data_IF_928615553431
#
_entry.id   IF_928615553431
#
_cell.length_a   1.000
_cell.length_b   1.000
_cell.length_c   1.000
_cell.angle_alpha   90.00
_cell.angle_beta   90.00
_cell.angle_gamma   90.00
#
_symmetry.space_group_name_H-M   'P 1'
#
loop_
_entity.id
_entity.type
_entity.pdbx_description
1 polymer ?
#
# COMPACT_ATOMS: atom_id res chain seq x y z
N UNK A 1 11.25 -12.47 21.68
CA UNK A 1 11.72 -13.49 20.42
C UNK A 1 11.57 -13.29 19.52
N UNK A 2 12.70 -13.68 18.45
CA UNK A 2 12.61 -12.86 17.14
C UNK A 2 13.08 -14.20 16.50
N UNK A 3 12.62 -14.05 15.38
CA UNK A 3 13.20 -15.08 13.74
C UNK A 3 13.85 -14.64 12.97
N UNK A 4 15.17 -14.72 12.07
CA UNK A 4 15.77 -14.54 11.19
C UNK A 4 15.69 -14.60 9.86
N UNK A 5 14.77 -14.42 8.71
CA UNK A 5 14.12 -14.93 7.63
C UNK A 5 15.04 -14.47 6.27
N UNK A 6 15.27 -14.87 5.33
CA UNK A 6 16.32 -14.31 4.02
C UNK A 6 15.11 -13.70 2.97
N UNK A 7 15.57 -12.13 2.72
CA UNK A 7 14.66 -11.41 1.80
C UNK A 7 14.23 -11.82 0.49
N UNK A 8 15.04 -12.52 -0.11
CA UNK A 8 14.67 -13.16 -1.34
C UNK A 8 14.39 -14.62 -1.62
N UNK A 9 13.85 -15.05 -0.24
CA UNK A 9 13.30 -16.23 -0.29
C UNK A 9 11.58 -16.25 0.06
N UNK A 10 10.69 -16.51 -0.86
CA UNK A 10 9.29 -16.79 -0.40
C UNK A 10 9.14 -17.42 0.87
N UNK A 11 8.52 -16.59 1.81
CA UNK A 11 7.92 -17.43 3.15
C UNK A 11 6.76 -18.55 3.11
N UNK A 12 7.12 -19.73 3.17
CA UNK A 12 6.50 -20.55 2.97
C UNK A 12 4.83 -20.85 3.57
N UNK A 13 3.74 -20.87 2.37
CA UNK A 13 2.44 -20.84 2.63
C UNK A 13 1.68 -22.23 2.03
N UNK A 14 0.75 -22.80 2.74
CA UNK A 14 -0.43 -23.45 2.44
C UNK A 14 -0.92 -23.62 1.50
N UNK A 15 -1.41 -22.46 0.97
CA UNK A 15 -2.42 -22.56 -0.25
C UNK A 15 -2.54 -20.85 -0.66
N UNK A 16 -2.49 -20.93 -1.91
CA UNK A 16 -3.08 -19.31 -2.15
C UNK A 16 -4.65 -19.31 -2.57
N UNK A 17 -4.95 -18.62 -2.03
CA UNK A 17 -6.66 -18.80 -1.85
C UNK A 17 -7.15 -17.24 -3.01
N UNK A 18 -8.52 -17.94 -3.13
CA UNK A 18 -9.08 -16.38 -4.13
C UNK A 18 -9.37 -15.38 -3.52
N UNK A 19 -8.94 -14.06 -3.91
CA UNK A 19 -9.36 -12.77 -2.94
C UNK A 19 -10.88 -12.49 -2.93
N UNK A 20 -11.94 -12.13 -2.12
CA UNK A 20 -13.07 -11.88 -2.33
C UNK A 20 -13.42 -10.94 -1.46
N UNK A 21 -12.62 -10.49 -0.71
CA UNK A 21 -12.93 -8.72 -0.30
C UNK A 21 -12.43 -7.51 -0.49
N UNK A 22 -13.23 -6.78 -0.71
CA UNK A 22 -12.74 -5.37 -1.17
C UNK A 22 -11.24 -4.70 -0.21
N UNK A 23 -10.48 -3.99 -1.35
CA UNK A 23 -9.71 -3.23 -0.55
C UNK A 23 -10.50 -1.74 -0.62
N UNK A 24 -10.72 -1.06 0.85
CA UNK A 24 -11.11 0.36 0.55
C UNK A 24 -10.92 1.33 0.43
N UNK A 25 -10.47 2.05 -0.23
CA UNK A 25 -9.30 2.77 -0.32
C UNK A 25 -9.56 4.26 0.28
N UNK A 26 -11.02 4.20 0.41
CA UNK A 26 -11.59 6.15 0.86
C UNK A 26 -11.35 6.77 -0.28
N UNK A 27 -11.54 6.28 -1.98
CA UNK A 27 -11.56 7.26 -2.89
C UNK A 27 -12.51 6.96 -3.87
N UNK A 28 -13.51 7.51 -4.10
CA UNK A 28 -14.84 7.14 -4.61
C UNK A 28 -14.39 7.11 -6.25
N UNK A 29 -13.97 7.67 -6.71
CA UNK A 29 -12.97 6.81 -8.19
C UNK A 29 -12.64 5.63 -8.11
N UNK A 30 -12.20 5.19 -7.19
CA UNK A 30 -11.22 3.45 -6.85
C UNK A 30 -12.04 2.68 -6.44
N UNK A 31 -13.00 3.29 -5.13
CA UNK A 31 -13.95 1.96 -4.89
C UNK A 31 -14.96 2.10 -5.45
N UNK A 32 -15.46 2.35 -6.46
CA UNK A 32 -16.77 2.53 -7.30
C UNK A 32 -16.68 2.11 -8.96
N UNK A 33 -15.24 2.70 -9.26
CA UNK A 33 -15.26 2.57 -10.93
C UNK A 33 -13.64 1.53 -11.09
N UNK A 34 -12.97 1.14 -9.91
CA UNK A 34 -11.98 0.37 -10.18
C UNK A 34 -11.43 -0.22 -9.35
N UNK A 35 -12.39 -1.17 -8.49
CA UNK A 35 -12.09 -1.65 -7.00
C UNK A 35 -10.85 -2.09 -7.12
N UNK A 36 -10.09 -2.65 -5.78
CA UNK A 36 -9.49 -3.76 -5.48
C UNK A 36 -9.78 -4.47 -4.86
N UNK A 37 -8.94 -5.62 -4.35
CA UNK A 37 -9.16 -6.66 -3.20
C UNK A 37 -8.28 -6.78 -2.67
N UNK A 38 -8.33 -7.26 -1.31
CA UNK A 38 -7.49 -7.29 -0.25
C UNK A 38 -6.79 -8.70 -0.46
N UNK A 39 -5.37 -8.56 -0.85
CA UNK A 39 -4.58 -9.33 -1.35
C UNK A 39 -4.60 -9.46 -2.93
N UNK A 40 -4.61 -8.45 -3.71
CA UNK A 40 -4.60 -8.02 -5.38
C UNK A 40 -3.25 -7.19 -5.25
N UNK A 41 -3.41 -6.85 -7.00
CA UNK A 41 -2.03 -6.36 -7.14
C UNK A 41 -2.78 -5.10 -7.93
N UNK A 42 -1.79 -4.00 -7.58
CA UNK A 42 -2.68 -2.84 -8.43
C UNK A 42 -1.34 -2.09 -8.48
N UNK A 43 -1.04 -1.05 -9.93
CA UNK A 43 -0.27 -0.63 -10.39
C UNK A 43 -1.14 1.25 -10.56
N UNK A 44 0.13 2.01 -9.98
CA UNK A 44 -0.46 3.39 -10.45
C UNK A 44 0.89 4.30 -11.30
N UNK A 45 0.52 4.21 -12.89
CA UNK A 45 1.48 4.38 -13.38
C UNK A 45 1.01 6.23 -13.56
N UNK A 46 2.07 7.27 -13.68
CA UNK A 46 1.79 8.27 -14.18
C UNK A 46 3.12 9.27 -14.38
N UNK A 47 2.68 10.74 -14.71
CA UNK A 47 3.96 11.48 -15.18
C UNK A 47 4.33 12.21 -13.85
N UNK A 48 5.04 12.99 -13.76
CA UNK A 48 5.53 13.98 -12.73
C UNK A 48 4.60 14.54 -12.58
N UNK A 49 3.97 15.00 -11.17
CA UNK A 49 3.37 16.16 -10.61
C UNK A 49 1.30 15.05 -10.91
N UNK A 50 1.44 13.95 -11.26
CA UNK A 50 -0.03 13.16 -11.41
C UNK A 50 -0.34 12.70 -10.06
N UNK A 51 0.04 13.51 -9.17
CA UNK A 51 -0.25 13.22 -7.68
C UNK A 51 -0.21 11.32 -7.10
N UNK A 52 0.60 10.54 -7.47
CA UNK A 52 1.06 9.47 -7.56
C UNK A 52 1.21 9.32 -5.32
N UNK A 53 1.45 9.93 -5.23
CA UNK A 53 1.93 9.78 -3.62
C UNK A 53 0.87 10.16 -3.15
N UNK A 54 -0.22 11.04 -3.54
CA UNK A 54 -0.70 11.26 -2.89
C UNK A 54 -2.02 10.14 -2.54
N UNK A 55 -2.44 9.68 -3.57
CA UNK A 55 -3.08 8.67 -3.63
C UNK A 55 -2.16 6.92 -2.69
N UNK A 56 -1.19 6.96 -2.93
CA UNK A 56 -0.15 6.37 -1.84
C UNK A 56 -0.54 6.29 -0.51
N UNK A 57 -0.44 8.03 0.03
CA UNK A 57 -0.08 8.22 1.36
C UNK A 57 -2.04 8.20 1.52
N UNK A 58 -2.90 8.26 0.84
CA UNK A 58 -3.89 8.37 1.29
C UNK A 58 -4.71 6.70 1.83
N UNK A 59 -3.80 5.99 0.49
CA UNK A 59 -4.34 4.72 0.97
C UNK A 59 -3.58 4.08 1.98
N UNK A 60 -2.28 4.26 2.64
CA UNK A 60 -1.78 4.09 3.97
C UNK A 60 -2.35 4.67 5.09
N UNK A 61 -3.20 5.74 5.02
CA UNK A 61 -3.93 6.47 6.00
C UNK A 61 -5.28 5.51 6.33
N UNK A 62 -5.98 5.84 5.29
CA UNK A 62 -7.64 5.42 5.21
C UNK A 62 -8.00 4.01 4.53
N UNK A 63 -7.15 3.19 3.77
CA UNK A 63 -7.51 2.01 3.61
C UNK A 63 -8.10 1.29 4.60
N UNK A 64 -8.75 0.12 4.51
CA UNK A 64 -9.55 -0.81 5.63
C UNK A 64 -8.42 -2.10 6.04
N UNK A 65 -7.14 -2.17 6.03
CA UNK A 65 -5.79 -2.78 6.34
C UNK A 65 -5.46 -2.59 7.42
N UNK A 66 -5.09 -3.86 8.18
CA UNK A 66 -4.75 -3.67 9.86
C UNK A 66 -2.67 -3.31 9.45
N UNK A 67 -2.26 -3.34 8.75
CA UNK A 67 -0.93 -3.35 8.90
C UNK A 67 -0.72 -2.66 7.62
N UNK A 68 0.01 -1.39 7.54
CA UNK A 68 0.51 -0.79 6.53
C UNK A 68 2.26 -1.08 6.60
N UNK A 69 2.57 -0.97 5.02
CA UNK A 69 4.61 -1.18 4.98
C UNK A 69 4.36 -0.32 3.58
N UNK A 70 5.18 0.31 3.90
CA UNK A 70 5.55 1.76 3.42
C UNK A 70 6.77 1.61 2.35
N UNK A 71 7.19 1.98 1.18
CA UNK A 71 8.50 1.54 0.82
C UNK A 71 8.54 2.46 -0.48
N UNK A 72 9.67 3.78 0.31
CA UNK A 72 10.03 4.75 -0.44
C UNK A 72 11.48 4.66 -1.61
N UNK A 73 10.78 3.78 -3.00
CA UNK A 73 12.30 3.57 -3.38
C UNK A 73 12.72 4.32 -4.35
N UNK A 74 13.45 5.25 -4.42
CA UNK A 74 14.75 6.31 -5.13
C UNK A 74 13.15 7.85 -4.80
N UNK A 75 12.36 7.66 -3.81
CA UNK A 75 11.44 8.99 -3.58
C UNK A 75 12.31 9.93 -2.94
N UNK A 76 11.60 10.99 -3.41
CA UNK A 76 12.07 12.52 -2.63
C UNK A 76 12.20 12.38 -1.00
N UNK A 77 12.78 12.59 -0.95
CA UNK A 77 13.02 12.78 0.60
C UNK A 77 12.51 13.01 1.80
N UNK A 78 11.36 14.62 1.24
CA UNK A 78 10.76 15.86 2.30
C UNK A 78 9.45 14.49 1.65
N UNK A 79 9.19 14.16 1.21
CA UNK A 79 7.78 12.97 1.10
C UNK A 79 7.75 11.83 2.14
N UNK A 80 9.09 11.30 2.55
CA UNK A 80 9.38 10.27 3.10
C UNK A 80 9.12 11.05 5.07
N UNK A 81 9.36 12.27 4.92
CA UNK A 81 9.57 13.06 6.12
C UNK A 81 8.37 13.27 6.51
N UNK A 82 7.33 13.68 5.38
CA UNK A 82 5.94 14.55 5.74
C UNK A 82 5.38 12.80 6.55
N UNK A 83 5.64 11.65 5.86
CA UNK A 83 4.79 10.27 6.39
C UNK A 83 5.23 9.65 8.01
N UNK A 84 6.26 10.40 8.23
CA UNK A 84 6.93 9.87 8.96
C UNK A 84 6.19 10.56 10.49
N UNK A 85 6.40 12.18 10.37
CA UNK A 85 5.53 13.69 10.90
C UNK A 85 3.55 12.84 11.05
N UNK A 86 3.21 12.98 9.69
CA UNK A 86 2.00 13.02 9.92
C UNK A 86 1.05 11.80 10.31
N UNK A 87 2.10 10.72 10.10
CA UNK A 87 1.25 9.08 10.93
C UNK A 87 1.10 8.95 11.97
N UNK A 88 2.26 9.73 13.45
CA UNK A 88 1.81 9.34 14.58
C UNK A 88 0.60 10.87 15.11
N UNK A 89 0.31 11.27 14.46
CA UNK A 89 -1.02 12.71 14.96
C UNK A 89 -2.06 11.57 14.20
#
# INVERSE_FOLDING_TARGET
>A
MLQVWPVRQLRPVTEKLAANNPLLTGQRVLDALFPCVQGGTTAIPGAFGCGKTVISQSLSKFSNSDVIIYVGCGERGNEMSEVLRDFPE
#
